data_IF_805278078020
#
_entry.id   IF_805278078020
#
_cell.length_a   1.000
_cell.length_b   1.000
_cell.length_c   1.000
_cell.angle_alpha   90.00
_cell.angle_beta   90.00
_cell.angle_gamma   90.00
#
_symmetry.space_group_name_H-M   'P 1'
#
loop_
_entity.id
_entity.type
_entity.pdbx_description
1 polymer ?
#
# COMPACT_ATOMS: atom_id res chain seq x y z
N UNK A 1 20.76 10.06 -12.87
CA UNK A 1 19.31 11.11 -12.99
C UNK A 1 18.63 9.89 -14.34
N UNK A 2 19.90 9.81 -15.06
CA UNK A 2 19.50 9.36 -16.21
C UNK A 2 19.21 7.84 -16.41
N UNK A 3 19.49 6.97 -15.16
CA UNK A 3 18.61 5.28 -15.41
C UNK A 3 17.84 5.72 -14.38
N UNK A 4 16.91 6.45 -13.83
CA UNK A 4 16.22 6.54 -13.18
C UNK A 4 14.71 6.81 -13.82
N UNK A 5 15.20 7.38 -14.96
CA UNK A 5 13.95 8.10 -15.89
C UNK A 5 14.14 7.31 -16.86
N UNK A 6 15.01 6.34 -17.18
CA UNK A 6 15.16 4.58 -18.12
C UNK A 6 13.95 3.54 -17.68
N UNK A 7 14.19 3.96 -16.06
CA UNK A 7 13.42 2.63 -15.65
C UNK A 7 11.95 3.21 -15.39
N UNK A 8 11.86 4.31 -15.14
CA UNK A 8 10.00 4.86 -14.77
C UNK A 8 9.54 4.45 -16.53
N UNK A 9 10.30 5.01 -17.67
CA UNK A 9 9.37 5.09 -18.72
C UNK A 9 9.47 3.15 -18.79
N UNK A 10 10.17 2.72 -18.97
CA UNK A 10 9.91 1.37 -19.07
C UNK A 10 8.65 0.24 -18.45
N UNK A 11 9.28 1.04 -17.13
CA UNK A 11 7.47 0.47 -16.47
C UNK A 11 6.29 1.17 -16.79
N UNK A 12 6.52 2.55 -17.30
CA UNK A 12 4.63 3.06 -17.96
C UNK A 12 4.42 2.19 -19.21
N UNK A 13 5.45 1.66 -20.31
CA UNK A 13 5.72 1.09 -21.13
C UNK A 13 4.71 -0.37 -21.10
N UNK A 14 5.21 -0.73 -19.73
CA UNK A 14 4.82 -2.22 -20.08
C UNK A 14 4.09 -2.52 -19.13
N UNK A 15 3.43 -1.36 -17.96
CA UNK A 15 1.85 -1.20 -17.45
C UNK A 15 0.92 -0.77 -18.78
N UNK A 16 1.17 -0.12 -19.32
CA UNK A 16 0.30 0.15 -20.57
C UNK A 16 -0.17 -0.96 -21.45
N UNK A 17 0.95 -1.95 -21.71
CA UNK A 17 1.01 -2.80 -22.47
C UNK A 17 -0.21 -4.07 -21.70
N UNK A 18 -0.12 -3.95 -20.53
CA UNK A 18 -0.74 -4.97 -19.20
C UNK A 18 -2.22 -4.37 -19.09
N UNK A 19 -2.16 -3.33 -19.14
CA UNK A 19 -3.87 -2.83 -18.32
C UNK A 19 -4.48 -2.45 -19.63
N UNK A 20 -3.47 -1.53 -20.79
CA UNK A 20 -4.40 -0.68 -21.75
C UNK A 20 -4.93 0.69 -20.74
N UNK A 21 -6.19 0.94 -21.60
CA UNK A 21 -6.93 2.26 -21.39
C UNK A 21 -7.32 2.25 -19.70
N UNK A 22 -7.34 0.75 -19.20
CA UNK A 22 -7.61 0.88 -17.44
C UNK A 22 -6.30 1.54 -16.36
N UNK A 23 -5.49 1.61 -17.28
CA UNK A 23 -4.63 2.27 -16.49
C UNK A 23 -4.42 3.81 -16.37
N UNK A 24 -5.56 4.49 -17.26
CA UNK A 24 -5.07 5.70 -17.17
C UNK A 24 -5.57 6.99 -16.21
N UNK A 25 -6.45 6.42 -15.38
CA UNK A 25 -6.94 7.22 -13.94
C UNK A 25 -5.47 7.10 -12.88
N UNK A 26 -4.40 6.29 -13.27
CA UNK A 26 -2.82 6.22 -12.62
C UNK A 26 -2.94 4.50 -12.17
N UNK A 27 -1.88 4.44 -11.12
CA UNK A 27 -1.70 3.13 -10.28
C UNK A 27 -1.14 3.56 -9.11
N UNK A 28 -0.59 2.73 -7.99
CA UNK A 28 -0.74 2.91 -7.24
C UNK A 28 0.37 1.83 -7.35
N UNK A 29 1.87 2.54 -6.83
CA UNK A 29 3.17 1.28 -6.54
C UNK A 29 2.78 0.49 -4.94
N UNK A 30 2.56 -0.88 -4.69
CA UNK A 30 2.29 -1.68 -3.62
C UNK A 30 3.87 -2.35 -3.31
N UNK A 31 4.36 -1.83 -2.84
CA UNK A 31 5.80 -2.92 -2.58
C UNK A 31 6.00 -4.13 -2.30
N UNK A 32 6.31 -5.04 -2.64
CA UNK A 32 5.84 -6.83 -3.09
C UNK A 32 5.91 -6.94 -1.28
N UNK A 33 7.01 -6.67 -0.63
CA UNK A 33 6.83 -6.37 0.88
C UNK A 33 6.21 -6.77 1.63
N UNK A 34 5.72 -5.49 1.40
CA UNK A 34 3.63 -5.31 1.92
C UNK A 34 2.54 -6.69 1.66
N UNK A 35 2.69 -7.55 0.63
CA UNK A 35 1.76 -8.22 0.12
C UNK A 35 2.75 -9.62 0.51
N UNK A 36 3.51 -10.27 0.62
CA UNK A 36 4.58 -10.99 1.20
C UNK A 36 4.59 -11.44 2.26
N UNK A 37 4.38 -10.56 3.57
CA UNK A 37 4.49 -10.39 4.77
C UNK A 37 3.30 -9.62 5.59
N UNK A 38 2.46 -9.60 5.05
CA UNK A 38 0.88 -9.48 5.03
C UNK A 38 0.82 -9.76 6.67
N UNK A 39 0.62 -11.13 6.54
CA UNK A 39 -0.03 -11.79 8.06
C UNK A 39 1.31 -11.56 9.49
N UNK A 40 2.56 -11.89 8.50
CA UNK A 40 3.72 -11.37 9.67
C UNK A 40 3.19 -10.18 10.23
N UNK A 41 2.77 -8.96 9.95
CA UNK A 41 2.90 -7.73 10.12
C UNK A 41 1.58 -7.69 10.78
N UNK A 42 0.56 -8.83 10.74
CA UNK A 42 -1.05 -8.86 11.46
C UNK A 42 -1.87 -7.88 10.57
N UNK A 43 -1.69 -8.41 9.39
CA UNK A 43 -2.88 -7.37 8.70
C UNK A 43 -3.80 -8.27 8.17
N UNK A 44 -5.05 -7.80 8.12
CA UNK A 44 -6.02 -8.78 7.75
C UNK A 44 -6.13 -8.19 6.07
N UNK A 45 -7.01 -8.82 5.68
CA UNK A 45 -7.28 -8.74 3.76
C UNK A 45 -7.81 -7.11 3.62
N UNK A 46 -8.90 -7.13 5.15
CA UNK A 46 -9.86 -5.62 4.94
C UNK A 46 -8.63 -4.64 4.69
N UNK A 47 -7.93 -4.71 5.95
CA UNK A 47 -6.80 -3.80 6.88
C UNK A 47 -5.74 -3.39 5.52
N UNK A 48 -5.71 -4.42 4.48
CA UNK A 48 -4.29 -4.34 3.94
C UNK A 48 -5.08 -3.03 2.37
N UNK A 49 -6.35 -3.75 2.09
CA UNK A 49 -7.35 -2.86 1.50
C UNK A 49 -7.79 -1.71 1.42
N UNK A 50 -7.48 -1.20 2.78
CA UNK A 50 -7.81 -0.19 3.58
C UNK A 50 -6.66 0.54 3.58
N UNK A 51 -5.55 0.01 3.97
CA UNK A 51 -4.27 0.56 3.62
C UNK A 51 -4.00 1.38 2.16
N UNK A 52 -3.82 0.07 1.24
CA UNK A 52 -3.74 0.63 -0.37
C UNK A 52 -4.56 2.17 -1.08
N UNK A 53 -6.11 1.79 -0.25
CA UNK A 53 -6.95 3.33 -0.61
C UNK A 53 -6.23 4.38 0.12
N UNK A 54 -5.42 4.22 1.32
CA UNK A 54 -4.24 5.64 1.84
C UNK A 54 -3.49 5.78 0.93
N UNK A 55 -2.61 4.75 0.71
CA UNK A 55 -1.67 5.35 -0.03
C UNK A 55 -2.04 5.71 -1.82
N UNK A 56 -2.94 4.87 -2.05
CA UNK A 56 -3.20 5.36 -3.41
C UNK A 56 -3.23 7.29 -3.42
N UNK A 57 -3.78 7.80 -2.30
CA UNK A 57 -3.98 9.28 -2.03
C UNK A 57 -2.76 10.12 -2.01
N UNK A 58 -1.99 8.84 -1.08
CA UNK A 58 -0.15 9.73 -0.46
C UNK A 58 0.85 9.56 -1.54
N UNK A 59 0.46 9.09 -2.76
CA UNK A 59 1.10 8.84 -4.28
C UNK A 59 0.76 9.98 -5.38
N UNK A 60 -0.51 10.53 -5.21
CA UNK A 60 -1.02 11.94 -5.74
C UNK A 60 -0.36 13.25 -5.47
N UNK A 61 0.20 13.25 -4.80
CA UNK A 61 0.72 14.85 -4.29
C UNK A 61 1.55 14.86 -3.21
N UNK A 62 2.01 15.54 -3.46
CA UNK A 62 2.96 16.51 -1.80
C UNK A 62 2.33 16.10 -0.51
N UNK A 63 1.00 16.40 -0.50
CA UNK A 63 0.50 16.63 0.69
C UNK A 63 -0.16 15.51 1.17
N UNK A 64 -0.42 15.01 2.38
CA UNK A 64 -0.41 13.92 3.06
C UNK A 64 -1.97 13.61 2.78
N UNK A 65 -2.39 12.20 2.54
CA UNK A 65 -3.08 12.00 1.80
C UNK A 65 -4.84 11.88 2.44
N UNK A 66 -5.76 12.58 2.49
CA UNK A 66 -6.82 12.84 2.36
C UNK A 66 -8.21 11.83 1.71
N UNK A 67 -8.42 10.83 2.70
CA UNK A 67 -9.37 9.52 2.13
C UNK A 67 -10.26 9.83 3.14
N UNK A 68 -11.57 9.72 3.02
CA UNK A 68 -12.67 9.97 3.71
C UNK A 68 -13.27 8.45 3.99
N UNK A 69 -13.52 7.81 5.37
CA UNK A 69 -13.80 6.18 5.22
C UNK A 69 -14.76 5.95 4.45
N UNK A 70 -15.77 6.79 4.45
CA UNK A 70 -17.25 6.46 3.77
C UNK A 70 -16.81 6.50 2.20
N UNK A 71 -15.55 7.42 1.82
CA UNK A 71 -15.00 6.91 0.23
C UNK A 71 -14.73 6.24 -0.13
N UNK A 72 -14.29 4.71 0.87
CA UNK A 72 -13.24 3.48 0.68
C UNK A 72 -14.23 2.45 1.25
N UNK A 73 -15.25 2.78 1.74
CA UNK A 73 -16.12 2.41 2.38
C UNK A 73 -17.47 1.94 1.03
N UNK A 74 -17.67 2.68 -0.19
CA UNK A 74 -18.31 2.93 -1.27
C UNK A 74 -17.53 1.93 -1.90
N UNK A 75 -16.23 2.29 -2.76
CA UNK A 75 -15.65 1.41 -3.05
C UNK A 75 -15.23 -0.04 -2.86
N UNK A 76 -15.06 -0.58 -1.50
CA UNK A 76 -14.93 -1.77 -1.31
C UNK A 76 -15.86 -2.54 -1.20
N UNK A 77 -17.19 -1.92 -0.95
CA UNK A 77 -18.66 -2.73 -0.65
C UNK A 77 -18.53 -2.90 1.09
N UNK A 78 -17.80 -2.51 1.81
CA UNK A 78 -17.70 -2.42 3.22
C UNK A 78 -18.83 -1.40 3.89
N UNK A 79 -19.18 -1.79 5.43
CA UNK A 79 -19.76 -0.66 6.18
C UNK A 79 -18.50 0.34 6.17
N UNK A 80 -19.22 1.90 6.46
CA UNK A 80 -17.85 2.70 6.73
C UNK A 80 -17.55 2.25 8.34
N UNK A 81 -18.25 1.92 8.87
CA UNK A 81 -17.77 1.57 10.73
C UNK A 81 -16.49 0.20 10.03
N UNK A 82 -16.78 -0.59 9.11
CA UNK A 82 -15.65 -1.42 9.36
C UNK A 82 -14.44 -1.09 8.55
N UNK A 83 -14.68 -0.01 7.99
CA UNK A 83 -13.45 1.20 7.50
C UNK A 83 -12.78 1.68 8.24
N UNK A 84 -13.50 2.46 8.81
CA UNK A 84 -13.24 3.26 10.28
C UNK A 84 -12.60 2.09 11.43
N UNK A 85 -12.82 0.75 11.69
CA UNK A 85 -12.58 -0.24 12.41
C UNK A 85 -11.01 -0.26 11.81
N UNK A 86 -11.26 -0.55 10.82
CA UNK A 86 -9.70 -0.84 9.85
C UNK A 86 -8.59 -0.23 10.05
N UNK A 87 -9.01 1.53 10.01
CA UNK A 87 -8.12 2.75 10.21
C UNK A 87 -7.78 2.80 11.55
N UNK A 88 -8.95 2.36 12.91
CA UNK A 88 -8.01 2.40 13.81
C UNK A 88 -7.07 1.29 14.36
N UNK A 89 -7.05 -0.20 13.95
CA UNK A 89 -6.11 -1.14 13.94
C UNK A 89 -5.22 -0.82 12.95
N UNK A 90 -5.13 0.11 11.76
CA UNK A 90 -3.93 -0.43 11.12
C UNK A 90 -2.91 1.14 12.27
N UNK A 91 -3.77 2.19 12.63
CA UNK A 91 -3.05 2.96 13.84
C UNK A 91 -2.02 2.53 14.55
N UNK A 92 -3.14 1.11 15.42
CA UNK A 92 -2.95 0.36 16.66
C UNK A 92 -1.50 -0.65 15.92
N UNK A 93 -1.57 -0.40 14.44
CA UNK A 93 -0.21 -1.49 14.20
C UNK A 93 0.91 -1.06 13.83
N UNK A 94 0.75 1.01 14.18
CA UNK A 94 2.00 1.49 14.08
C UNK A 94 1.98 1.82 12.33
N UNK A 95 1.15 1.63 11.48
CA UNK A 95 1.12 1.65 9.88
C UNK A 95 1.34 2.84 9.80
N UNK A 96 -0.19 3.44 10.49
CA UNK A 96 -0.86 5.09 9.97
C UNK A 96 -0.58 6.10 11.50
N UNK A 97 -0.59 7.10 11.28
CA UNK A 97 -0.90 8.21 12.06
C UNK A 97 -2.29 9.39 11.51
N UNK A 98 -3.44 9.09 12.16
CA UNK A 98 -3.79 10.14 11.81
C UNK A 98 -3.54 11.43 12.64
N UNK A 99 -4.10 12.45 11.78
CA UNK A 99 -3.20 13.76 11.70
C UNK A 99 -4.66 15.23 11.92
N UNK A 100 -5.34 14.98 13.07
CA UNK A 100 -6.80 16.15 13.05
C UNK A 100 -5.84 17.02 13.38
N UNK A 101 -6.06 17.72 12.32
CA UNK A 101 -5.37 19.43 12.49
C UNK A 101 -6.43 20.82 13.60
N UNK A 102 -7.50 20.30 12.97
CA UNK A 102 -9.05 20.82 13.86
C UNK A 102 -10.37 20.04 13.34
N UNK A 103 -11.07 20.45 14.66
CA UNK A 103 -12.46 19.95 14.47
C UNK A 103 -13.04 19.76 13.18
N UNK A 104 -12.88 21.13 12.32
CA UNK A 104 -13.13 21.38 10.90
C UNK A 104 -12.26 21.06 9.47
N UNK A 105 -11.31 19.96 9.99
CA UNK A 105 -10.14 19.98 8.89
C UNK A 105 -10.47 18.28 8.33
N UNK A 106 -10.44 18.06 7.12
CA UNK A 106 -10.03 17.00 7.06
C UNK A 106 -9.21 15.54 8.00
N UNK A 107 -9.48 15.04 7.97
CA UNK A 107 -8.64 14.03 8.74
C UNK A 107 -7.74 13.67 7.74
N UNK A 108 -6.26 13.97 7.79
CA UNK A 108 -5.61 13.65 7.01
C UNK A 108 -4.14 12.15 7.43
N UNK A 109 -3.84 11.61 6.73
CA UNK A 109 -2.82 10.46 7.47
C UNK A 109 -1.10 10.72 7.14
N UNK A 110 -0.48 10.44 7.99
CA UNK A 110 0.79 9.64 8.27
C UNK A 110 0.89 8.38 7.62
N UNK A 111 1.70 7.79 6.88
CA UNK A 111 2.01 6.61 6.50
C UNK A 111 3.32 6.26 6.70
N UNK A 112 4.37 7.28 7.20
CA UNK A 112 5.90 6.82 7.93
C UNK A 112 6.34 5.49 8.33
N UNK A 113 4.49 5.10 9.38
CA UNK A 113 4.82 4.07 10.12
C UNK A 113 4.73 2.86 9.43
N UNK A 114 4.29 2.92 7.73
CA UNK A 114 4.62 1.80 6.80
C UNK A 114 5.61 1.33 6.45
N UNK A 115 6.24 2.70 5.90
CA UNK A 115 7.63 2.97 5.35
C UNK A 115 8.62 2.07 6.55
N UNK A 116 8.50 2.81 7.57
CA UNK A 116 9.48 1.79 8.81
C UNK A 116 9.58 0.66 8.60
N UNK A 117 8.24 -0.10 9.08
CA UNK A 117 8.12 -1.47 9.42
C UNK A 117 8.16 -2.25 8.26
N UNK A 118 7.95 -1.78 7.09
CA UNK A 118 8.85 -2.39 5.75
C UNK A 118 10.27 -2.74 5.66
N UNK A 119 10.85 -1.23 6.00
CA UNK A 119 12.19 -1.45 6.22
C UNK A 119 12.70 -2.11 7.38
N UNK A 120 12.35 -1.86 8.52
CA UNK A 120 12.71 -3.07 9.41
C UNK A 120 12.66 -4.71 8.69
N UNK A 121 11.49 -4.61 7.90
CA UNK A 121 11.36 -6.25 7.50
C UNK A 121 12.60 -6.84 6.40
N UNK A 122 12.77 -5.84 5.62
CA UNK A 122 13.72 -6.19 4.78
C UNK A 122 14.67 -6.07 5.14
N UNK A 123 15.34 -5.26 6.22
CA UNK A 123 16.68 -5.37 6.93
C UNK A 123 16.83 -7.03 7.53
N UNK A 124 15.88 -7.39 8.12
CA UNK A 124 15.55 -8.55 9.05
C UNK A 124 15.76 -9.57 7.85
N UNK A 125 14.88 -9.41 6.70
CA UNK A 125 14.89 -10.91 5.87
C UNK A 125 15.28 -9.77 4.37
N UNK A 126 16.64 -9.79 4.01
CA UNK A 126 16.81 -9.02 2.82
C UNK A 126 15.73 -9.95 1.71
N UNK A 127 15.18 -8.99 0.61
CA UNK A 127 14.41 -9.86 -0.25
C UNK A 127 15.57 -10.28 -1.42
N UNK A 128 15.19 -11.40 -1.89
CA UNK A 128 16.14 -11.79 -3.37
C UNK A 128 15.86 -10.85 -4.55
N UNK A 129 16.33 -10.13 -5.37
CA UNK A 129 15.84 -9.17 -6.57
C UNK A 129 14.71 -9.70 -6.85
N UNK A 130 14.04 -8.59 -7.21
CA UNK A 130 13.03 -9.00 -8.10
C UNK A 130 12.63 -9.50 -9.39
N UNK A 131 13.86 -10.11 -9.85
CA UNK A 131 13.63 -11.61 -11.25
C UNK A 131 13.79 -12.60 -11.30
N UNK A 132 14.27 -12.76 -9.52
CA UNK A 132 14.16 -14.11 -9.21
C UNK A 132 13.09 -14.64 -8.13
N UNK A 133 12.54 -13.26 -7.35
CA UNK A 133 11.73 -13.83 -6.11
C UNK A 133 10.48 -14.49 -6.31
N UNK A 134 9.30 -13.04 -7.50
CA UNK A 134 8.19 -13.39 -7.81
C UNK A 134 7.87 -14.74 -8.19
N UNK A 135 8.01 -14.85 -9.36
CA UNK A 135 7.69 -15.92 -9.76
C UNK A 135 8.36 -17.89 -9.16
N UNK A 136 9.32 -17.11 -8.51
CA UNK A 136 9.68 -18.61 -7.51
C UNK A 136 9.29 -18.84 -6.11
N UNK A 137 8.90 -17.85 -5.38
CA UNK A 137 8.12 -17.82 -4.20
C UNK A 137 6.80 -18.84 -4.39
N UNK A 138 5.86 -18.33 -5.93
CA UNK A 138 4.79 -18.43 -6.35
C UNK A 138 4.37 -20.00 -6.18
N UNK A 139 5.23 -20.32 -6.53
CA UNK A 139 5.24 -21.63 -6.89
C UNK A 139 5.91 -22.59 -5.68
N UNK A 140 6.51 -21.73 -4.82
CA UNK A 140 6.61 -22.74 -3.03
C UNK A 140 5.31 -22.60 -2.24
N UNK A 141 4.76 -23.53 -2.59
CA UNK A 141 3.58 -23.47 -1.39
C UNK A 141 3.69 -24.60 0.01
N UNK A 142 5.20 -25.01 0.49
CA UNK A 142 5.62 -25.84 0.84
C UNK A 142 6.41 -25.17 2.20
N UNK A 143 6.07 -24.60 3.33
CA UNK A 143 5.42 -24.63 5.00
C UNK A 143 5.04 -24.39 5.71
N UNK A 144 4.39 -25.27 6.16
CA UNK A 144 3.71 -25.17 6.98
C UNK A 144 4.28 -24.00 8.35
N UNK A 145 3.88 -22.71 8.57
CA UNK A 145 4.17 -21.77 9.23
C UNK A 145 4.21 -22.42 10.97
#
# INVERSE_FOLDING_TARGET
MEQVTKVAELSEKKLSEKWGVAINPGFVAIPNMLLMHQGRIGLTDGELVTLQHLLMAWWRGDERPFVRPETIAKRTGASPRTVQRHVRSLEGLGLIRRINATRREPVKYDLGGTLAKLTALAKANPPKPASDTVQEELHQTEAPF
#
